data_IF_814518563099
#
_entry.id   IF_814518563099
#
_cell.length_a   1.000
_cell.length_b   1.000
_cell.length_c   1.000
_cell.angle_alpha   90.00
_cell.angle_beta   90.00
_cell.angle_gamma   90.00
#
_symmetry.space_group_name_H-M   'P 1'
#
loop_
_entity.id
_entity.type
_entity.pdbx_description
1 polymer ?
#
# COMPACT_ATOMS: atom_id res chain seq x y z
N UNK A 1 -0.24 -37.41 -12.32
CA UNK A 1 -0.06 -36.51 -12.24
C UNK A 1 -0.17 -35.83 -11.05
N UNK A 2 0.93 -35.43 -9.95
CA UNK A 2 0.82 -35.00 -8.96
C UNK A 2 0.17 -33.36 -9.04
N UNK A 3 -0.79 -33.21 -8.66
CA UNK A 3 -1.42 -31.42 -8.40
C UNK A 3 -0.30 -30.44 -7.90
N UNK A 4 -0.43 -29.28 -8.03
CA UNK A 4 0.40 -28.29 -7.93
C UNK A 4 0.43 -28.38 -6.09
N UNK A 5 -0.92 -28.26 -5.37
CA UNK A 5 -0.72 -28.88 -4.30
C UNK A 5 -0.14 -29.52 -3.88
N UNK A 6 0.30 -30.50 -3.97
CA UNK A 6 1.00 -32.07 -3.63
C UNK A 6 2.36 -31.36 -3.89
N UNK A 7 2.99 -31.00 -4.69
CA UNK A 7 4.29 -30.38 -5.00
C UNK A 7 4.60 -28.57 -3.82
N UNK A 8 3.78 -28.42 -3.58
CA UNK A 8 3.75 -27.49 -2.59
C UNK A 8 4.23 -27.98 -1.43
N UNK A 9 3.32 -28.79 -1.02
CA UNK A 9 3.28 -29.72 0.11
C UNK A 9 5.14 -30.53 0.56
N UNK A 10 5.67 -30.81 -0.68
CA UNK A 10 6.80 -31.59 -0.35
C UNK A 10 8.21 -30.50 -0.80
N UNK A 11 7.43 -29.25 -1.10
CA UNK A 11 8.54 -28.13 -0.64
C UNK A 11 8.95 -27.94 0.47
N UNK A 12 10.07 -27.70 1.32
CA UNK A 12 10.27 -27.47 2.97
C UNK A 12 10.50 -25.69 2.42
N UNK A 13 9.47 -25.20 3.21
CA UNK A 13 9.67 -23.71 3.14
C UNK A 13 10.88 -23.28 4.57
N UNK A 14 11.85 -22.66 3.74
CA UNK A 14 12.58 -21.82 4.40
C UNK A 14 12.17 -20.60 5.40
N UNK A 15 12.35 -20.85 6.71
CA UNK A 15 11.91 -19.68 7.59
C UNK A 15 13.21 -19.09 7.64
N UNK A 16 13.12 -17.64 7.03
CA UNK A 16 14.59 -17.40 7.44
C UNK A 16 14.26 -16.04 8.93
N UNK A 17 14.79 -16.60 9.23
CA UNK A 17 15.12 -15.12 11.10
C UNK A 17 14.90 -14.36 10.66
N UNK A 18 14.26 -13.55 11.29
CA UNK A 18 13.97 -11.81 11.79
C UNK A 18 15.68 -11.42 11.19
N UNK A 19 15.46 -10.68 10.58
CA UNK A 19 16.77 -9.78 10.29
C UNK A 19 16.52 -8.33 9.47
N UNK A 20 17.10 -7.49 9.36
CA UNK A 20 17.87 -6.55 8.62
C UNK A 20 19.01 -6.86 7.61
N UNK A 21 18.31 -6.19 6.54
CA UNK A 21 19.61 -5.96 5.66
C UNK A 21 19.67 -7.04 4.32
N UNK A 22 20.59 -7.51 3.65
CA UNK A 22 20.63 -8.15 2.28
C UNK A 22 20.39 -9.99 2.57
N UNK A 23 19.57 -10.58 1.82
CA UNK A 23 19.54 -11.89 1.62
C UNK A 23 19.59 -12.06 0.35
N UNK A 24 20.58 -12.91 -0.53
CA UNK A 24 20.93 -13.51 -1.70
C UNK A 24 20.62 -14.80 -1.55
N UNK A 25 19.35 -15.22 -2.25
CA UNK A 25 18.94 -16.71 -2.65
C UNK A 25 19.70 -16.64 -4.02
N UNK A 26 19.80 -18.40 -3.41
CA UNK A 26 20.91 -19.33 -4.87
C UNK A 26 19.76 -20.14 -5.31
N UNK A 27 20.19 -20.84 -6.37
CA UNK A 27 19.10 -21.59 -7.00
C UNK A 27 18.39 -22.65 -6.42
N UNK A 28 19.39 -23.28 -5.69
CA UNK A 28 19.58 -24.70 -4.31
C UNK A 28 18.87 -24.04 -2.89
N UNK A 29 18.11 -22.60 -2.61
CA UNK A 29 17.24 -22.44 -1.64
C UNK A 29 16.18 -22.75 -1.79
N UNK A 30 15.05 -22.68 -1.03
CA UNK A 30 13.78 -23.58 -1.40
C UNK A 30 13.00 -22.56 -1.94
N UNK A 31 12.45 -22.67 -3.23
CA UNK A 31 11.68 -21.99 -3.82
C UNK A 31 9.71 -21.23 -3.13
N UNK A 32 10.60 -21.32 -1.63
CA UNK A 32 9.31 -20.99 -0.74
C UNK A 32 10.22 -20.07 0.06
N UNK A 33 10.05 -18.90 0.10
CA UNK A 33 10.85 -18.02 0.96
C UNK A 33 9.56 -17.67 2.49
N UNK A 34 9.96 -17.69 3.48
CA UNK A 34 8.91 -16.94 4.45
C UNK A 34 10.10 -16.07 5.49
N UNK A 35 10.07 -14.63 5.67
CA UNK A 35 10.52 -13.74 6.51
C UNK A 35 10.07 -13.24 7.47
N UNK A 36 10.33 -12.74 8.36
CA UNK A 36 10.14 -11.88 9.48
C UNK A 36 10.99 -11.09 9.32
N UNK A 37 10.30 -9.42 9.10
CA UNK A 37 11.41 -8.66 9.07
C UNK A 37 11.16 -7.59 10.49
N UNK A 38 12.08 -6.93 11.34
CA UNK A 38 11.86 -6.27 12.17
C UNK A 38 11.38 -5.05 11.66
N UNK A 39 10.22 -4.70 12.79
CA UNK A 39 9.50 -3.51 12.91
C UNK A 39 10.26 -2.13 12.33
N UNK A 40 9.74 -1.47 11.52
CA UNK A 40 10.09 -0.20 10.95
C UNK A 40 11.59 -0.27 9.94
N UNK A 41 11.77 -1.89 9.77
CA UNK A 41 12.92 -1.96 9.08
C UNK A 41 12.94 -2.26 7.35
N UNK A 42 13.34 -2.72 6.47
CA UNK A 42 13.85 -2.84 4.90
C UNK A 42 14.61 -3.32 5.33
N UNK A 43 14.35 -5.08 4.67
CA UNK A 43 14.99 -5.97 3.67
C UNK A 43 14.79 -6.66 2.52
N UNK A 44 15.98 -6.34 2.21
CA UNK A 44 16.23 -7.09 0.74
C UNK A 44 16.62 -8.02 0.42
N UNK A 45 15.83 -9.38 -0.56
CA UNK A 45 15.71 -10.19 -1.09
C UNK A 45 16.57 -10.31 -2.97
N UNK A 46 17.31 -10.82 -2.96
CA UNK A 46 17.91 -10.72 -4.27
C UNK A 46 18.05 -11.75 -4.71
N UNK A 47 17.18 -12.23 -5.60
CA UNK A 47 16.40 -13.23 -6.93
C UNK A 47 17.75 -13.86 -7.44
N UNK A 48 17.80 -14.99 -7.36
CA UNK A 48 18.98 -16.03 -8.08
C UNK A 48 19.29 -16.26 -9.37
N UNK A 49 20.01 -15.95 -9.86
CA UNK A 49 20.39 -15.29 -11.36
C UNK A 49 21.16 -16.73 -12.15
N UNK A 50 21.90 -17.24 -11.57
CA UNK A 50 22.99 -18.39 -11.80
C UNK A 50 21.62 -20.04 -12.01
N UNK A 51 21.65 -20.97 -12.97
CA UNK A 51 21.03 -21.98 -12.80
C UNK A 51 19.69 -21.94 -13.03
N UNK A 52 19.05 -21.06 -12.56
CA UNK A 52 17.67 -20.53 -12.85
C UNK A 52 17.16 -20.86 -14.18
N UNK A 53 16.21 -21.47 -14.29
CA UNK A 53 15.64 -21.61 -15.86
C UNK A 53 13.72 -21.11 -15.86
N UNK A 54 14.16 -20.73 -17.50
CA UNK A 54 12.50 -19.80 -17.49
C UNK A 54 11.55 -20.70 -17.16
N UNK A 55 10.57 -20.22 -16.48
CA UNK A 55 8.97 -21.34 -15.96
C UNK A 55 9.45 -21.55 -14.23
N UNK A 56 10.31 -21.39 -14.07
CA UNK A 56 10.34 -21.38 -12.61
C UNK A 56 10.28 -20.25 -11.21
N UNK A 57 9.34 -21.11 -10.61
CA UNK A 57 8.16 -20.07 -9.51
C UNK A 57 9.41 -20.18 -8.40
N UNK A 58 8.75 -18.79 -7.70
CA UNK A 58 9.62 -18.36 -6.49
C UNK A 58 8.54 -17.67 -5.61
N UNK A 59 8.70 -18.13 -4.36
CA UNK A 59 7.21 -17.17 -3.49
C UNK A 59 7.90 -16.99 -2.28
N UNK A 60 7.91 -15.57 -2.04
CA UNK A 60 8.40 -14.51 -1.10
C UNK A 60 7.19 -14.12 -0.09
N UNK A 61 7.73 -14.64 1.10
CA UNK A 61 6.00 -14.27 2.28
C UNK A 61 6.31 -13.52 3.29
N UNK A 62 6.38 -12.32 3.47
CA UNK A 62 6.65 -11.38 4.92
C UNK A 62 5.49 -12.02 5.73
N UNK A 63 5.86 -12.27 6.47
CA UNK A 63 4.57 -12.86 8.06
C UNK A 63 4.15 -11.27 8.75
N UNK A 64 5.16 -10.60 9.42
CA UNK A 64 4.52 -9.90 10.18
C UNK A 64 4.69 -8.41 9.43
N UNK A 65 4.10 -7.32 9.14
CA UNK A 65 3.86 -5.89 9.24
C UNK A 65 3.55 -5.27 10.66
N UNK A 66 4.05 -4.91 10.95
CA UNK A 66 4.07 -3.69 12.15
C UNK A 66 4.46 -2.40 11.93
N UNK A 67 3.77 -1.61 11.45
CA UNK A 67 4.12 -0.12 10.59
C UNK A 67 3.40 0.68 12.20
N UNK A 68 4.61 2.02 11.94
CA UNK A 68 4.48 2.62 13.38
C UNK A 68 4.43 4.17 12.66
N UNK A 69 3.96 5.17 12.69
CA UNK A 69 4.21 6.68 12.13
C UNK A 69 5.46 6.63 12.15
N UNK A 70 6.27 6.12 12.35
CA UNK A 70 8.40 6.25 12.14
C UNK A 70 8.81 5.69 11.00
N UNK A 71 8.03 4.62 10.65
CA UNK A 71 8.91 4.03 9.58
C UNK A 71 7.56 2.83 9.12
N UNK A 72 8.40 2.11 7.64
CA UNK A 72 7.50 1.19 6.96
C UNK A 72 8.06 0.02 6.96
N UNK A 73 7.46 -1.43 7.41
CA UNK A 73 8.35 -2.85 7.45
C UNK A 73 8.11 -3.51 6.29
N UNK A 74 8.95 -3.56 5.65
CA UNK A 74 9.37 -3.97 3.81
C UNK A 74 10.01 -5.01 4.13
N UNK A 75 9.55 -5.94 2.87
CA UNK A 75 10.88 -6.87 1.91
C UNK A 75 10.91 -6.11 0.65
N UNK A 76 11.83 -5.61 0.25
CA UNK A 76 12.06 -5.26 -1.39
C UNK A 76 13.10 -6.55 -2.24
N UNK A 77 12.06 -6.66 -3.31
CA UNK A 77 12.78 -7.53 -4.00
C UNK A 77 14.01 -7.83 -5.36
N UNK A 78 14.58 -8.08 -5.18
CA UNK A 78 15.66 -7.15 -6.51
C UNK A 78 15.76 -8.44 -7.23
N UNK A 79 16.10 -8.52 -8.38
CA UNK A 79 17.24 -9.18 -9.66
C UNK A 79 18.34 -8.66 -8.57
N UNK A 80 19.32 -9.62 -9.76
CA UNK A 80 20.66 -10.23 -9.36
C UNK A 80 21.52 -8.41 -9.92
N UNK A 81 20.91 -7.98 -10.75
CA UNK A 81 21.71 -6.47 -10.92
C UNK A 81 21.39 -5.67 -9.97
N UNK A 82 20.61 -5.72 -8.71
CA UNK A 82 19.82 -4.97 -7.59
C UNK A 82 18.45 -4.03 -8.81
N UNK A 83 18.15 -4.31 -9.85
CA UNK A 83 16.84 -3.81 -10.21
C UNK A 83 16.01 -3.87 -9.70
N UNK A 84 15.05 -3.02 -9.09
CA UNK A 84 13.64 -3.60 -8.29
C UNK A 84 12.75 -4.20 -9.19
N UNK A 85 12.06 -5.22 -8.63
CA UNK A 85 10.94 -6.44 -9.14
C UNK A 85 9.73 -5.82 -8.44
N UNK A 86 9.96 -5.81 -7.21
CA UNK A 86 8.46 -5.47 -6.64
C UNK A 86 9.38 -5.06 -4.95
N UNK A 87 7.69 -4.21 -3.64
CA UNK A 87 7.80 -4.07 -2.43
C UNK A 87 6.96 -5.03 -1.83
N UNK A 88 7.08 -5.74 -0.64
CA UNK A 88 5.71 -6.38 -0.11
C UNK A 88 6.01 -5.66 1.30
N UNK A 89 4.72 -5.16 2.06
CA UNK A 89 4.51 -5.14 3.63
C UNK A 89 4.07 -6.49 4.03
N UNK A 90 2.77 -6.66 4.17
CA UNK A 90 2.46 -7.99 5.07
C UNK A 90 1.82 -8.75 4.24
N UNK A 91 2.43 -10.06 3.27
CA UNK A 91 1.98 -10.88 2.51
C UNK A 91 2.51 -11.58 1.66
N UNK A 92 2.63 -11.43 0.68
CA UNK A 92 3.44 -12.96 -0.54
C UNK A 92 3.24 -11.86 -1.94
N UNK A 93 4.78 -11.93 -2.80
CA UNK A 93 5.08 -12.47 -4.17
C UNK A 93 5.42 -13.49 -4.46
N UNK A 94 4.81 -13.90 -5.37
CA UNK A 94 4.81 -14.83 -6.52
C UNK A 94 6.03 -14.40 -7.81
N UNK A 95 7.07 -14.82 -8.10
CA UNK A 95 7.29 -14.27 -9.47
C UNK A 95 7.94 -16.06 -10.20
N UNK A 96 8.01 -15.19 -11.56
CA UNK A 96 8.05 -16.53 -12.33
C UNK A 96 9.43 -16.34 -13.31
N UNK A 97 10.86 -16.79 -13.40
CA UNK A 97 11.79 -16.69 -14.06
C UNK A 97 11.36 -16.63 -15.81
N UNK A 98 11.26 -15.27 -16.39
CA UNK A 98 10.69 -15.83 -18.09
C UNK A 98 11.89 -16.23 -18.93
N UNK A 99 13.02 -16.02 -18.55
CA UNK A 99 14.51 -16.20 -19.21
C UNK A 99 15.52 -17.61 -18.55
N UNK A 100 15.95 -18.11 -19.03
CA UNK A 100 17.27 -19.42 -18.35
C UNK A 100 18.36 -17.35 -17.65
N UNK A 101 18.56 -18.19 -16.49
CA UNK A 101 19.51 -17.23 -15.69
C UNK A 101 18.75 -15.49 -15.23
N UNK A 102 18.22 -15.01 -14.86
CA UNK A 102 17.67 -14.03 -15.11
C UNK A 102 18.39 -12.97 -13.99
N UNK A 103 18.65 -11.88 -15.12
CA UNK A 103 19.39 -10.71 -14.41
C UNK A 103 19.01 -9.61 -13.89
N UNK A 104 17.88 -9.15 -15.04
CA UNK A 104 17.25 -7.64 -14.68
C UNK A 104 15.87 -8.07 -14.55
N UNK A 105 15.13 -6.81 -13.59
CA UNK A 105 13.88 -6.77 -12.73
C UNK A 105 12.76 -7.15 -14.12
N UNK A 106 13.14 -6.95 -15.12
CA UNK A 106 12.31 -7.41 -16.76
C UNK A 106 12.31 -8.80 -16.93
N UNK A 107 13.23 -9.89 -16.23
CA UNK A 107 13.60 -11.17 -16.83
C UNK A 107 12.66 -12.06 -16.08
N UNK A 108 11.61 -11.17 -14.90
CA UNK A 108 10.83 -11.78 -14.03
C UNK A 108 9.28 -11.03 -14.21
N UNK A 109 8.49 -12.07 -14.09
CA UNK A 109 7.09 -11.84 -14.11
C UNK A 109 6.16 -11.81 -12.71
N UNK A 110 5.75 -11.16 -12.22
CA UNK A 110 5.11 -10.96 -10.94
C UNK A 110 3.58 -12.06 -11.27
N UNK A 111 3.38 -12.71 -10.89
CA UNK A 111 2.53 -13.99 -10.97
C UNK A 111 1.44 -13.65 -10.34
N UNK A 112 1.55 -13.59 -9.22
CA UNK A 112 1.02 -13.39 -8.02
C UNK A 112 1.28 -12.59 -6.61
N UNK A 113 0.40 -11.54 -6.34
CA UNK A 113 1.09 -10.38 -5.29
C UNK A 113 -0.64 -10.43 -4.05
N UNK A 114 -0.33 -9.96 -3.28
CA UNK A 114 -0.90 -10.19 -1.96
C UNK A 114 0.03 -8.72 -0.68
N UNK A 115 -0.42 -7.44 -0.90
CA UNK A 115 0.35 -6.93 0.61
C UNK A 115 -0.65 -5.74 1.05
N UNK A 116 -0.56 -6.14 2.13
CA UNK A 116 -1.94 -4.91 3.27
C UNK A 116 -0.20 -4.10 3.83
N UNK A 117 -0.62 -3.01 4.01
CA UNK A 117 -0.28 -2.07 4.93
C UNK A 117 -1.20 -1.31 5.81
N UNK A 118 -1.00 -1.21 6.79
CA UNK A 118 -1.58 -0.38 7.97
C UNK A 118 -0.93 0.69 8.26
N UNK A 119 -0.75 2.25 8.15
CA UNK A 119 -0.23 3.34 8.29
C UNK A 119 -0.52 4.26 9.27
N UNK A 120 -0.57 5.63 9.89
CA UNK A 120 -0.85 6.41 10.63
C UNK A 120 -0.72 7.56 9.84
N UNK A 121 -2.03 8.30 9.63
CA UNK A 121 -1.51 10.23 9.59
C UNK A 121 -2.43 11.02 10.09
N UNK A 122 -1.95 11.86 10.31
CA UNK A 122 -2.72 13.22 9.95
C UNK A 122 -3.22 13.37 8.94
N UNK A 123 -4.49 13.89 9.32
CA UNK A 123 -5.23 15.11 8.04
C UNK A 123 -5.46 16.80 8.53
N UNK A 124 -4.75 17.61 7.39
CA UNK A 124 -4.74 18.95 7.47
C UNK A 124 -5.62 19.43 6.46
N UNK A 125 -6.55 20.65 6.92
CA UNK A 125 -7.19 21.56 6.10
C UNK A 125 -5.91 22.41 5.33
N UNK A 126 -6.81 22.19 3.39
CA UNK A 126 -5.51 23.09 2.83
C UNK A 126 -5.89 24.56 3.05
N UNK A 127 -5.01 25.47 3.42
CA UNK A 127 -4.88 26.90 3.59
C UNK A 127 -5.23 27.19 4.75
N UNK A 128 -5.00 26.40 5.71
CA UNK A 128 -5.66 26.82 7.22
C UNK A 128 -4.09 26.81 7.75
N UNK A 129 -3.84 25.24 8.04
CA UNK A 129 -3.25 25.02 9.00
C UNK A 129 -3.45 24.22 9.94
N UNK A 130 -5.31 24.21 9.92
CA UNK A 130 -5.70 23.68 11.10
C UNK A 130 -5.74 22.26 10.64
N UNK A 131 -5.23 21.81 12.01
CA UNK A 131 -5.05 19.98 12.12
C UNK A 131 -6.61 19.47 12.66
N UNK A 132 -6.92 19.04 11.79
CA UNK A 132 -8.34 18.01 11.91
C UNK A 132 -7.91 17.14 12.87
N UNK A 133 -8.71 16.16 13.89
CA UNK A 133 -8.23 15.97 15.62
C UNK A 133 -7.65 14.57 14.91
N UNK A 134 -6.43 14.47 15.45
CA UNK A 134 -5.88 13.14 15.74
C UNK A 134 -5.19 12.52 15.02
N UNK A 135 -3.85 11.33 14.99
CA UNK A 135 -3.96 10.24 14.15
C UNK A 135 -5.26 9.39 13.57
N UNK A 136 -5.27 9.07 12.38
CA UNK A 136 -6.00 8.08 11.64
C UNK A 136 -4.67 6.86 10.89
N UNK A 137 -6.26 6.07 11.02
CA UNK A 137 -5.05 4.72 10.38
C UNK A 137 -6.05 4.95 8.77
N UNK A 138 -4.59 4.50 8.09
CA UNK A 138 -5.31 4.17 6.42
C UNK A 138 -4.89 2.69 6.32
N UNK A 139 -5.88 2.14 6.13
CA UNK A 139 -5.56 0.55 5.73
C UNK A 139 -5.28 0.67 4.06
N UNK A 140 -4.18 -0.21 3.35
CA UNK A 140 -3.69 -0.23 1.87
C UNK A 140 -3.81 -1.89 2.03
N UNK A 141 -4.56 -2.46 1.01
CA UNK A 141 -4.42 -3.71 0.64
C UNK A 141 -4.07 -3.50 -0.88
N UNK A 142 -3.01 -4.32 -1.21
CA UNK A 142 -3.01 -4.38 -2.68
C UNK A 142 -2.71 -5.61 -3.33
N UNK A 143 -3.58 -6.07 -4.25
CA UNK A 143 -3.39 -7.50 -4.86
C UNK A 143 -3.47 -7.19 -6.37
N UNK A 144 -2.47 -7.88 -6.37
CA UNK A 144 -2.10 -7.87 -7.76
C UNK A 144 -1.39 -6.13 -8.45
N UNK A 145 -2.19 -5.53 -9.34
CA UNK A 145 -2.40 -4.49 -9.80
C UNK A 145 -3.45 -3.72 -9.59
N UNK A 146 -4.65 -3.93 -8.16
CA UNK A 146 -5.59 -3.01 -7.47
C UNK A 146 -4.93 -2.75 -5.92
N UNK A 147 -5.43 -1.52 -5.98
CA UNK A 147 -5.19 -1.15 -4.30
C UNK A 147 -6.84 -0.82 -4.02
N UNK A 148 -7.10 -1.49 -2.84
CA UNK A 148 -7.95 -0.40 -1.98
C UNK A 148 -7.42 -0.26 -0.45
N UNK A 149 -8.05 0.77 -0.68
CA UNK A 149 -7.36 2.06 0.69
C UNK A 149 -8.44 2.14 1.54
N UNK A 150 -9.25 2.12 2.64
CA UNK A 150 -10.08 2.34 3.72
C UNK A 150 -9.15 3.42 4.76
N UNK A 151 -10.09 4.51 4.74
CA UNK A 151 -9.86 5.17 5.77
C UNK A 151 -10.57 5.39 6.89
N UNK A 152 -10.07 4.93 8.16
CA UNK A 152 -10.89 4.81 9.55
C UNK A 152 -11.61 6.23 9.47
N UNK A 153 -13.17 6.13 10.45
CA UNK A 153 -14.01 6.92 11.13
C UNK A 153 -13.16 8.11 11.75
N UNK A 154 -14.13 9.41 11.46
CA UNK A 154 -13.58 10.59 11.78
C UNK A 154 -12.54 11.35 12.45
N UNK A 155 -12.43 11.84 11.04
CA UNK A 155 -11.65 12.79 10.41
C UNK A 155 -12.05 14.11 10.71
N UNK A 156 -12.09 15.41 12.02
CA UNK A 156 -12.69 16.66 12.00
C UNK A 156 -11.83 17.29 12.25
N UNK A 157 -12.50 18.62 12.42
CA UNK A 157 -11.81 19.91 12.74
C UNK A 157 -12.13 21.22 12.46
N UNK A 158 -11.86 21.91 12.24
CA UNK A 158 -12.39 23.41 11.99
C UNK A 158 -11.58 24.05 11.23
N UNK A 159 -12.14 23.78 10.06
CA UNK A 159 -11.23 24.40 9.03
C UNK A 159 -11.46 26.08 8.64
N UNK A 160 -10.26 26.70 7.71
CA UNK A 160 -10.68 28.11 7.30
C UNK A 160 -11.72 27.99 6.60
N UNK A 161 -12.59 29.19 6.29
CA UNK A 161 -13.30 28.95 5.31
C UNK A 161 -13.46 28.75 3.94
N UNK A 162 -12.01 28.98 3.66
CA UNK A 162 -11.33 28.94 2.17
C UNK A 162 -10.85 27.12 2.15
N UNK A 163 -10.53 26.72 3.35
CA UNK A 163 -10.15 24.94 2.96
C UNK A 163 -10.78 24.35 1.77
N UNK A 164 -10.73 24.11 0.77
CA UNK A 164 -11.34 22.95 -0.50
C UNK A 164 -11.25 21.71 -0.16
N UNK A 165 -10.16 21.46 0.22
CA UNK A 165 -9.29 19.89 0.29
C UNK A 165 -9.22 19.61 1.96
N UNK A 166 -9.52 18.30 2.27
CA UNK A 166 -8.94 17.84 3.60
C UNK A 166 -7.58 16.82 2.87
N UNK A 167 -5.95 16.87 3.32
CA UNK A 167 -5.38 15.91 2.93
C UNK A 167 -4.58 15.25 3.93
N UNK A 168 -4.21 14.13 3.47
CA UNK A 168 -3.32 13.31 4.42
C UNK A 168 -1.90 14.14 4.50
N UNK A 169 -1.62 14.17 5.25
CA UNK A 169 0.25 14.89 6.21
C UNK A 169 1.27 13.49 5.37
N UNK A 170 1.10 12.11 5.59
CA UNK A 170 1.79 11.16 4.75
C UNK A 170 1.34 10.79 4.03
N UNK A 171 2.12 10.51 2.49
CA UNK A 171 2.05 10.24 1.48
C UNK A 171 2.01 8.50 1.77
N UNK A 172 0.99 7.71 1.02
CA UNK A 172 0.91 6.33 0.83
C UNK A 172 1.98 5.94 -0.12
N UNK A 173 2.76 5.05 0.74
CA UNK A 173 4.24 4.38 -0.22
C UNK A 173 4.19 4.01 -1.60
N UNK A 174 5.13 4.01 -2.74
CA UNK A 174 4.83 4.19 -4.03
C UNK A 174 4.38 2.82 -4.72
N UNK A 175 4.39 1.71 -3.71
CA UNK A 175 4.26 0.60 -4.47
C UNK A 175 2.79 0.54 -4.53
N UNK A 176 1.50 1.70 -3.72
CA UNK A 176 0.29 1.62 -3.52
C UNK A 176 -0.22 2.87 -4.49
N UNK A 177 0.62 3.36 -5.20
CA UNK A 177 0.31 4.93 -5.42
C UNK A 177 -0.48 4.50 -6.93
N UNK A 178 -1.03 5.44 -7.24
CA UNK A 178 -1.51 5.71 -8.65
C UNK A 178 -0.89 6.12 -9.62
N UNK A 179 -0.52 5.84 -10.82
CA UNK A 179 0.21 6.16 -11.90
C UNK A 179 -0.49 7.63 -12.24
N UNK A 180 -1.48 8.13 -12.19
CA UNK A 180 -2.58 8.94 -12.55
C UNK A 180 -3.10 9.91 -10.97
N UNK A 181 -3.69 10.68 -11.27
CA UNK A 181 -5.00 10.40 -10.80
C UNK A 181 -5.79 9.62 -10.54
N UNK A 182 -6.26 9.28 -9.86
CA UNK A 182 -7.29 8.17 -9.01
C UNK A 182 -8.39 8.74 -8.53
N UNK A 183 -9.63 8.75 -8.72
CA UNK A 183 -10.51 9.53 -7.93
C UNK A 183 -11.16 7.74 -7.48
N UNK A 184 -11.37 7.33 -6.64
CA UNK A 184 -12.53 6.58 -5.91
C UNK A 184 -13.25 7.22 -4.94
N UNK A 185 -14.47 6.44 -4.76
CA UNK A 185 -15.66 5.96 -4.12
C UNK A 185 -16.24 7.74 -3.60
N UNK A 186 -17.34 7.55 -2.89
CA UNK A 186 -18.17 8.33 -2.19
C UNK A 186 -17.78 8.60 -0.42
N UNK A 187 -17.55 9.46 0.07
CA UNK A 187 -17.29 9.48 1.15
C UNK A 187 -18.13 10.68 1.77
N UNK A 188 -18.49 9.95 3.13
CA UNK A 188 -19.91 10.48 3.82
C UNK A 188 -19.04 11.81 5.02
N UNK A 189 -19.24 13.58 4.49
CA UNK A 189 -19.08 14.24 5.43
C UNK A 189 -19.54 14.87 6.26
N UNK A 190 -19.35 15.54 6.95
CA UNK A 190 -20.10 15.91 7.90
C UNK A 190 -19.71 17.59 8.57
N UNK A 191 -20.54 18.47 8.43
CA UNK A 191 -20.32 20.09 8.63
C UNK A 191 -21.20 20.40 9.99
N UNK A 192 -20.88 20.97 10.80
CA UNK A 192 -20.89 21.19 11.85
C UNK A 192 -21.55 20.03 12.56
N UNK A 193 -20.44 18.45 12.57
CA UNK A 193 -21.30 17.43 13.46
C UNK A 193 -22.67 17.22 12.51
N UNK A 194 -22.89 17.53 11.50
CA UNK A 194 -24.32 17.14 10.82
C UNK A 194 -23.62 16.42 9.41
N UNK A 195 -24.36 14.86 9.18
CA UNK A 195 -23.92 14.54 8.01
C UNK A 195 -24.69 15.30 6.77
N UNK A 196 -23.36 15.35 6.06
CA UNK A 196 -24.05 16.24 4.09
C UNK A 196 -24.55 15.13 3.57
N UNK A 197 -24.96 15.67 2.38
CA UNK A 197 -26.05 14.21 1.89
C UNK A 197 -25.01 14.56 0.12
N UNK A 198 -24.22 15.63 0.11
CA UNK A 198 -23.39 15.83 -1.04
C UNK A 198 -22.58 15.31 -1.38
N UNK A 199 -22.00 13.85 -2.65
CA UNK A 199 -21.15 13.36 -2.82
C UNK A 199 -19.72 14.28 -2.52
N UNK A 200 -18.68 13.20 -1.89
CA UNK A 200 -17.68 14.29 -1.69
C UNK A 200 -16.65 12.82 -2.47
N UNK A 201 -16.06 13.22 -3.23
CA UNK A 201 -14.58 12.47 -3.43
C UNK A 201 -13.39 12.59 -2.96
N UNK A 202 -12.78 10.90 -3.07
CA UNK A 202 -11.40 10.95 -2.47
C UNK A 202 -10.77 11.07 -3.46
N UNK A 203 -9.29 11.57 -3.94
CA UNK A 203 -8.71 11.40 -4.79
C UNK A 203 -6.78 11.88 -4.42
N UNK A 204 -6.98 10.20 -4.87
CA UNK A 204 -4.78 9.95 -4.77
C UNK A 204 -4.03 10.89 -5.81
N UNK A 205 -3.27 11.51 -5.46
CA UNK A 205 -2.36 12.14 -6.40
C UNK A 205 -0.59 11.36 -6.68
N UNK A 206 -0.52 11.79 -7.78
CA UNK A 206 0.78 10.90 -7.94
C UNK A 206 1.92 11.14 -6.92
N UNK A 207 1.99 12.00 -6.28
CA UNK A 207 2.99 12.25 -5.34
C UNK A 207 2.58 11.15 -4.28
N UNK A 208 1.32 10.81 -4.05
CA UNK A 208 0.98 10.21 -2.74
C UNK A 208 0.07 10.17 -2.34
N UNK A 209 -0.29 11.74 -2.07
CA UNK A 209 -1.32 12.66 -1.05
C UNK A 209 -2.62 12.42 -1.28
N UNK A 210 -3.26 11.44 -0.23
CA UNK A 210 -5.09 11.44 -0.60
C UNK A 210 -5.38 12.68 -0.25
N UNK A 211 -6.46 13.09 -0.52
CA UNK A 211 -7.08 14.05 -0.24
C UNK A 211 -9.14 13.68 -0.63
N UNK A 212 -9.28 14.74 0.50
CA UNK A 212 -11.16 14.71 0.27
C UNK A 212 -11.32 15.92 0.02
N UNK A 213 -12.26 16.12 -1.58
CA UNK A 213 -12.38 17.42 -1.45
C UNK A 213 -13.73 17.80 -1.35
N UNK A 214 -14.14 19.07 -0.91
CA UNK A 214 -15.90 19.28 -0.12
C UNK A 214 -16.51 18.90 -1.57
N UNK A 215 -16.11 19.24 -2.88
CA UNK A 215 -16.87 19.22 -4.16
C UNK A 215 -16.01 18.08 -5.00
N UNK A 216 -17.11 17.93 -6.14
CA UNK A 216 -16.60 16.41 -7.08
C UNK A 216 -15.72 16.39 -7.72
N UNK A 217 -14.79 17.79 -8.41
CA UNK A 217 -14.04 17.85 -9.15
C UNK A 217 -12.96 19.33 -9.39
N UNK A 218 -13.42 20.01 -8.82
CA UNK A 218 -13.03 21.45 -8.84
C UNK A 218 -12.04 22.09 -8.17
N UNK A 219 -12.61 21.52 -6.50
CA UNK A 219 -11.96 21.80 -5.45
C UNK A 219 -12.02 23.60 -5.04
N UNK A 220 -13.52 24.06 -5.64
CA UNK A 220 -13.74 25.26 -5.39
C UNK A 220 -14.78 25.42 -4.31
N UNK A 221 -14.96 24.51 -3.86
CA UNK A 221 -16.53 24.65 -2.80
C UNK A 221 -15.45 24.29 -1.34
N UNK A 222 -15.79 25.22 -0.21
CA UNK A 222 -15.21 25.71 0.66
C UNK A 222 -15.76 24.88 1.70
N UNK A 223 -15.25 23.76 2.59
CA UNK A 223 -15.56 23.29 4.18
C UNK A 223 -16.31 24.67 4.54
N UNK A 224 -17.41 24.09 5.50
CA UNK A 224 -17.58 25.15 6.38
C UNK A 224 -16.52 25.36 7.42
N UNK A 225 -16.89 26.80 8.09
CA UNK A 225 -15.73 27.18 8.59
C UNK A 225 -16.49 26.47 10.48
N UNK A 226 -16.40 25.33 10.39
CA UNK A 226 -17.77 25.17 12.04
C UNK A 226 -16.97 24.09 12.53
N UNK A 227 -16.51 23.78 13.73
CA UNK A 227 -16.17 22.76 14.52
C UNK A 227 -16.91 21.59 14.40
N UNK A 228 -16.29 20.18 14.37
CA UNK A 228 -16.42 19.21 13.97
C UNK A 228 -16.80 18.86 11.95
N UNK A 229 -16.26 19.74 11.19
CA UNK A 229 -15.75 19.47 10.00
C UNK A 229 -14.97 18.21 9.47
N UNK A 230 -15.32 17.43 8.80
CA UNK A 230 -14.46 16.55 7.94
C UNK A 230 -15.16 14.79 7.55
N UNK A 231 -14.64 13.93 8.00
CA UNK A 231 -15.34 12.95 7.71
C UNK A 231 -16.46 12.79 8.77
N UNK A 232 -17.33 11.98 8.27
CA UNK A 232 -18.69 11.58 9.33
C UNK A 232 -18.48 10.36 10.21
N UNK A 233 -18.32 10.75 11.66
CA UNK A 233 -18.31 9.63 12.56
C UNK A 233 -19.65 9.10 12.44
N UNK A 234 -20.72 9.12 11.29
CA UNK A 234 -21.42 8.10 11.17
C UNK A 234 -21.15 6.33 10.88
N UNK A 235 -19.89 5.91 10.97
CA UNK A 235 -19.85 4.99 9.96
C UNK A 235 -19.09 4.05 11.04
N UNK A 236 -19.65 2.70 11.41
CA UNK A 236 -19.33 1.49 11.48
C UNK A 236 -18.67 1.41 10.46
N UNK A 237 -19.24 2.04 9.24
CA UNK A 237 -18.17 1.32 7.87
C UNK A 237 -17.06 2.37 7.45
N UNK A 238 -15.55 1.50 7.15
CA UNK A 238 -14.79 2.21 6.48
C UNK A 238 -15.26 3.04 5.58
N UNK A 239 -14.67 4.14 4.97
CA UNK A 239 -15.02 4.20 3.52
C UNK A 239 -13.81 3.48 2.47
N UNK A 240 -13.86 2.97 1.52
CA UNK A 240 -13.64 2.78 0.59
C UNK A 240 -13.07 2.85 -0.66
N UNK A 241 -11.69 3.40 -1.06
CA UNK A 241 -11.70 3.62 -2.16
C UNK A 241 -10.68 2.28 -2.86
N UNK A 242 -11.32 2.18 -4.12
CA UNK A 242 -10.55 0.97 -5.03
C UNK A 242 -10.00 1.79 -5.97
N UNK A 243 -8.36 1.31 -6.73
CA UNK A 243 -7.98 2.00 -7.83
C UNK A 243 -6.88 1.17 -8.30
N UNK A 244 -6.75 1.42 -9.91
CA UNK A 244 -5.04 0.43 -9.86
C UNK A 244 -3.80 1.00 -9.68
N UNK A 245 -2.94 0.49 -9.86
CA UNK A 245 -2.02 1.16 -10.15
C UNK A 245 -1.30 0.50 -11.32
N UNK A 246 -0.40 1.87 -11.86
CA UNK A 246 0.66 1.06 -13.36
C UNK A 246 1.64 0.06 -12.85
N UNK A 247 1.82 0.00 -14.29
CA UNK A 247 3.55 -1.06 -13.97
C UNK A 247 4.49 -0.18 -13.18
N UNK A 248 5.19 -1.28 -12.13
CA UNK A 248 6.19 -0.19 -11.90
C UNK A 248 7.00 -0.48 -12.31
#
# INVERSE_FOLDING_TARGET
MSSLAELLKSVPANVVSVGTGTTTLTRDDSRVQILAVTANQTRTVVMPSSGVKAGEVWRIQQRTAVNTVSGETRVVLQSSNASQIDIINAGFIEVVALIDSPVASTDWLVSDYYSALDFNTTFLFNGSGSVATGNRDILLNRTNKIVSLAVGSNVSGTPAGTSTALNAVTAIPTQYRAPTFSFGGLFSIQENGVSISAPVFGRIQPNGIFSIYRDNLSATTAFANSPNTGLSNNVADMQIITYPIGPI
#
